data_IF_131843347309
#
_entry.id   IF_131843347309
#
_cell.length_a   1.000
_cell.length_b   1.000
_cell.length_c   1.000
_cell.angle_alpha   90.00
_cell.angle_beta   90.00
_cell.angle_gamma   90.00
#
_symmetry.space_group_name_H-M   'P 1'
#
loop_
_entity.id
_entity.type
_entity.pdbx_description
1 polymer ?
#
# COMPACT_ATOMS: atom_id res chain seq x y z
N UNK A 1 -7.66 -0.89 54.93
CA UNK A 1 -8.52 -0.74 53.58
C UNK A 1 -7.24 -0.83 52.71
N UNK A 2 -6.97 -2.03 52.49
CA UNK A 2 -6.27 -2.68 51.05
C UNK A 2 -7.64 -2.10 50.08
N UNK A 3 -6.54 -1.23 49.13
CA UNK A 3 -7.19 -0.73 47.80
C UNK A 3 -6.79 -1.69 47.00
N UNK A 4 -7.04 -2.87 46.64
CA UNK A 4 -6.99 -3.58 45.60
C UNK A 4 -7.18 -2.26 44.22
N UNK A 5 -5.81 -2.07 43.72
CA UNK A 5 -5.24 -1.31 42.38
C UNK A 5 -5.24 -2.69 41.66
N UNK A 6 -6.52 -2.92 40.93
CA UNK A 6 -6.22 -3.85 39.28
C UNK A 6 -5.12 -3.37 38.23
N UNK A 7 -4.03 -3.93 38.60
CA UNK A 7 -2.72 -3.52 37.99
C UNK A 7 -3.16 -3.91 36.74
N UNK A 8 -3.27 -2.64 35.28
CA UNK A 8 -3.67 -3.47 34.34
C UNK A 8 -1.99 -3.70 33.62
N UNK A 9 -1.86 -4.96 33.62
CA UNK A 9 -1.02 -5.51 33.16
C UNK A 9 -0.14 -5.65 32.10
N UNK A 10 0.22 -4.54 31.57
CA UNK A 10 0.69 -4.26 30.23
C UNK A 10 1.56 -4.85 29.93
N UNK A 11 1.46 -5.98 28.65
CA UNK A 11 2.33 -6.76 28.12
C UNK A 11 1.86 -7.26 26.75
N UNK A 12 2.73 -6.82 25.87
CA UNK A 12 2.05 -6.85 24.10
C UNK A 12 2.79 -6.08 23.26
N UNK A 13 3.16 -6.26 22.16
CA UNK A 13 3.39 -5.62 20.80
C UNK A 13 2.96 -4.36 20.66
N UNK A 14 3.74 -3.41 21.06
CA UNK A 14 4.05 -2.15 20.88
C UNK A 14 4.52 -1.63 19.58
N UNK A 15 4.07 -0.63 18.66
CA UNK A 15 5.07 0.63 18.00
C UNK A 15 5.08 1.96 18.45
N UNK A 16 6.15 2.78 17.54
CA UNK A 16 6.31 3.68 17.81
C UNK A 16 6.48 4.07 15.79
N UNK A 17 6.18 5.30 15.46
CA UNK A 17 5.81 5.66 14.02
C UNK A 17 7.59 6.87 13.97
N UNK A 18 8.85 6.24 12.80
CA UNK A 18 9.67 7.87 13.03
C UNK A 18 9.39 7.94 11.74
N UNK A 19 9.91 8.89 10.82
CA UNK A 19 10.00 9.62 9.52
C UNK A 19 11.56 9.61 9.33
N UNK A 20 11.63 9.17 8.48
CA UNK A 20 13.03 9.33 8.46
C UNK A 20 13.30 10.13 6.83
N UNK A 21 14.16 11.05 6.36
CA UNK A 21 14.07 11.62 5.05
C UNK A 21 15.58 10.71 4.20
N UNK A 22 14.85 10.23 3.37
CA UNK A 22 15.97 9.68 2.53
C UNK A 22 16.33 10.42 0.84
N UNK A 23 17.64 10.98 1.02
CA UNK A 23 18.00 11.53 -0.13
C UNK A 23 18.63 13.38 0.64
N UNK A 24 19.56 13.80 -0.36
CA UNK A 24 19.39 15.40 -0.14
C UNK A 24 19.34 16.45 -1.06
N UNK A 25 18.58 17.36 -0.96
CA UNK A 25 18.33 18.42 -1.44
C UNK A 25 16.76 18.26 -2.47
N UNK A 26 16.46 18.69 -3.17
CA UNK A 26 15.05 18.61 -4.20
C UNK A 26 14.85 16.81 -4.83
N UNK A 27 15.04 15.95 -4.00
CA UNK A 27 14.98 14.66 -4.42
C UNK A 27 14.73 13.83 -2.79
N UNK A 28 14.59 14.28 -1.45
CA UNK A 28 14.12 14.09 -0.32
C UNK A 28 12.64 13.44 -0.44
N UNK A 29 13.17 12.32 -0.27
CA UNK A 29 11.35 11.08 0.26
C UNK A 29 11.31 11.23 1.46
N UNK A 30 10.60 11.17 2.39
CA UNK A 30 9.82 11.05 3.53
C UNK A 30 9.26 9.64 3.49
N UNK A 31 9.44 9.05 4.89
CA UNK A 31 9.60 7.49 4.62
C UNK A 31 8.55 7.36 6.64
N UNK A 32 7.52 7.16 6.53
CA UNK A 32 7.50 6.37 8.12
C UNK A 32 7.55 5.26 7.93
N UNK A 33 8.33 5.21 9.16
CA UNK A 33 8.57 3.78 9.43
C UNK A 33 8.35 3.02 10.71
N UNK A 34 7.42 2.27 11.03
CA UNK A 34 6.82 1.74 11.96
C UNK A 34 8.39 0.62 13.20
N UNK A 35 8.79 0.98 14.45
CA UNK A 35 9.65 0.71 15.40
C UNK A 35 8.56 -0.46 16.34
N UNK A 36 8.59 -1.43 15.88
CA UNK A 36 8.10 -2.51 17.22
C UNK A 36 9.10 -3.19 18.33
N UNK A 37 8.17 -3.03 19.67
CA UNK A 37 8.56 -3.17 20.50
C UNK A 37 7.85 -4.03 21.46
N UNK A 38 8.36 -5.15 22.22
CA UNK A 38 8.04 -5.85 23.44
C UNK A 38 7.69 -4.65 24.53
N UNK A 39 6.65 -4.13 25.05
CA UNK A 39 5.89 -3.47 25.93
C UNK A 39 5.82 -4.32 27.54
N UNK A 40 6.50 -4.66 28.49
CA UNK A 40 5.94 -5.07 30.08
C UNK A 40 6.52 -4.33 30.49
N UNK A 41 5.30 -3.98 31.65
CA UNK A 41 5.40 -3.13 32.74
C UNK A 41 5.98 -3.83 33.57
N UNK A 42 6.75 -2.55 34.31
CA UNK A 42 7.88 -3.16 35.45
C UNK A 42 6.99 -2.99 36.96
N UNK A 43 6.26 -1.97 36.95
CA UNK A 43 5.45 -0.89 38.07
C UNK A 43 4.69 -0.30 37.62
N UNK A 44 4.12 0.90 38.82
CA UNK A 44 2.89 1.34 38.13
C UNK A 44 3.47 2.80 37.42
N UNK A 45 4.56 3.32 37.43
CA UNK A 45 5.26 4.16 36.86
C UNK A 45 6.38 3.96 35.76
N UNK A 46 6.56 2.58 35.59
CA UNK A 46 7.47 2.21 34.40
C UNK A 46 7.08 1.24 33.14
N UNK A 47 7.78 1.42 32.22
CA UNK A 47 7.36 0.35 31.39
C UNK A 47 8.93 0.53 30.64
N UNK A 48 9.11 -1.26 30.49
CA UNK A 48 10.04 -1.64 29.93
C UNK A 48 10.01 -1.90 28.03
N UNK A 49 10.52 -1.14 27.30
CA UNK A 49 10.65 -1.64 26.21
C UNK A 49 11.83 -2.73 25.36
N UNK A 50 11.29 -3.60 24.45
CA UNK A 50 12.78 -4.29 24.13
C UNK A 50 11.96 -4.41 22.36
N UNK A 51 13.47 -3.28 21.77
CA UNK A 51 13.46 -3.36 20.08
C UNK A 51 13.14 -4.46 19.54
N UNK A 52 12.25 -4.48 18.76
CA UNK A 52 12.27 -5.98 18.05
C UNK A 52 12.78 -5.73 16.24
N UNK A 53 13.55 -6.55 15.58
CA UNK A 53 14.01 -6.44 14.38
C UNK A 53 13.05 -6.73 13.15
N UNK A 54 13.53 -6.15 12.38
CA UNK A 54 12.40 -6.95 10.82
C UNK A 54 11.77 -8.17 11.11
N UNK A 55 12.61 -9.72 11.79
CA UNK A 55 12.31 -10.52 11.96
C UNK A 55 11.80 -10.79 13.35
N UNK A 56 11.18 -10.31 14.20
CA UNK A 56 9.82 -10.23 15.39
C UNK A 56 11.31 -10.29 16.81
N UNK A 57 12.83 -10.57 16.32
CA UNK A 57 13.63 -11.41 17.29
C UNK A 57 14.03 -9.74 18.07
N UNK A 58 14.15 -10.14 19.41
CA UNK A 58 14.54 -8.95 20.19
C UNK A 58 16.17 -8.48 19.41
N UNK A 59 16.41 -7.05 19.06
CA UNK A 59 17.63 -6.41 18.72
C UNK A 59 18.54 -6.31 19.65
N UNK A 60 18.28 -6.44 20.84
CA UNK A 60 18.67 -5.98 22.12
C UNK A 60 18.94 -4.68 22.86
N UNK A 61 18.47 -4.19 21.90
CA UNK A 61 18.01 -2.46 22.27
C UNK A 61 16.92 -2.63 23.31
N UNK A 62 17.41 -2.05 24.54
CA UNK A 62 15.99 -2.11 25.91
C UNK A 62 15.67 -0.53 26.05
N UNK A 63 14.74 -0.12 26.57
CA UNK A 63 14.50 1.09 27.06
C UNK A 63 13.35 1.00 28.03
N UNK A 64 13.61 1.89 29.18
CA UNK A 64 12.91 2.32 30.39
C UNK A 64 12.52 3.59 30.23
N UNK A 65 11.24 3.66 29.87
CA UNK A 65 10.40 4.82 30.43
C UNK A 65 8.91 5.20 31.50
N UNK A 66 8.73 6.06 31.80
CA UNK A 66 7.65 6.28 32.33
C UNK A 66 6.16 5.69 31.37
N UNK A 67 5.25 5.67 32.61
CA UNK A 67 3.77 4.80 31.83
C UNK A 67 3.32 5.86 31.43
N UNK A 68 3.80 7.11 31.49
CA UNK A 68 2.49 8.51 30.68
C UNK A 68 3.44 8.48 29.38
N UNK A 69 4.75 8.46 29.22
CA UNK A 69 5.35 8.78 28.27
C UNK A 69 5.05 7.32 27.41
N UNK A 70 5.18 6.29 27.73
CA UNK A 70 4.69 5.25 27.08
C UNK A 70 3.04 5.47 26.30
N UNK A 71 2.24 5.73 27.01
CA UNK A 71 1.36 5.48 26.27
C UNK A 71 0.64 6.90 25.73
N UNK A 72 1.57 8.03 24.98
CA UNK A 72 1.20 9.02 24.75
C UNK A 72 2.54 9.02 23.20
N UNK A 73 3.20 8.08 23.49
CA UNK A 73 4.36 7.61 22.04
C UNK A 73 3.88 6.06 20.93
N UNK A 74 3.56 5.34 21.91
CA UNK A 74 3.23 4.07 21.76
C UNK A 74 1.70 3.29 21.22
N UNK A 75 1.44 2.48 20.21
CA UNK A 75 0.20 2.02 20.02
C UNK A 75 0.50 0.71 20.12
N UNK A 76 -0.75 0.04 20.47
CA UNK A 76 -0.78 -1.40 20.54
C UNK A 76 -0.82 -2.12 19.24
N UNK A 77 -0.24 -2.96 18.91
CA UNK A 77 -0.17 -3.72 17.79
C UNK A 77 -0.93 -5.28 18.07
N UNK A 78 -1.74 -5.56 18.16
CA UNK A 78 -2.39 -6.96 18.23
C UNK A 78 -2.04 -8.06 17.29
N UNK A 79 -1.89 -7.54 16.29
CA UNK A 79 -2.00 -8.27 14.78
C UNK A 79 -0.62 -8.60 14.65
N UNK A 80 0.55 -8.18 15.48
CA UNK A 80 1.93 -8.04 15.18
C UNK A 80 2.31 -9.51 14.97
N UNK A 81 2.70 -10.48 13.10
CA UNK A 81 2.83 -11.45 12.77
C UNK A 81 4.56 -11.51 12.61
N UNK A 82 5.47 -12.27 13.18
CA UNK A 82 6.77 -12.77 12.82
C UNK A 82 6.77 -13.32 11.75
N UNK A 83 7.14 -12.63 9.97
CA UNK A 83 7.22 -13.29 8.70
C UNK A 83 8.30 -14.58 8.99
N UNK A 84 7.76 -15.52 8.87
CA UNK A 84 8.44 -16.55 8.57
C UNK A 84 9.66 -16.85 7.75
N UNK A 85 10.93 -17.26 7.89
CA UNK A 85 11.61 -17.70 6.98
C UNK A 85 11.23 -17.07 5.50
N UNK A 86 10.44 -17.55 4.55
CA UNK A 86 10.09 -17.76 3.56
C UNK A 86 9.54 -16.85 3.18
N UNK A 87 8.37 -16.18 4.01
CA UNK A 87 7.90 -14.46 3.65
C UNK A 87 9.16 -13.42 3.73
N UNK A 88 10.47 -13.35 4.49
CA UNK A 88 11.39 -12.72 4.76
C UNK A 88 12.39 -13.21 3.39
N UNK A 89 12.48 -14.22 3.06
CA UNK A 89 12.87 -14.50 1.12
C UNK A 89 12.07 -14.18 0.27
N UNK A 90 10.60 -13.91 0.24
CA UNK A 90 9.82 -13.36 -0.02
C UNK A 90 10.16 -12.41 -0.97
N UNK A 91 10.17 -11.29 0.35
CA UNK A 91 10.14 -9.81 0.65
C UNK A 91 11.46 -9.65 -0.23
N UNK A 92 12.91 -10.70 -0.01
CA UNK A 92 14.32 -9.51 -0.40
C UNK A 92 14.39 -10.18 -1.42
N UNK A 93 13.84 -11.28 -2.12
CA UNK A 93 13.75 -11.19 -3.66
C UNK A 93 12.78 -9.62 -4.27
N UNK A 94 11.78 -9.87 -4.01
CA UNK A 94 11.17 -8.84 -4.87
C UNK A 94 11.61 -7.30 -4.24
N UNK A 95 12.81 -7.47 -3.07
CA UNK A 95 13.25 -5.78 -3.21
C UNK A 95 14.40 -5.82 -4.24
N UNK A 96 14.87 -6.61 -4.32
CA UNK A 96 15.85 -7.07 -5.91
C UNK A 96 15.67 -6.92 -6.80
N UNK A 97 14.54 -7.60 -7.06
CA UNK A 97 13.72 -7.54 -8.40
C UNK A 97 13.44 -5.95 -8.29
N UNK A 98 12.88 -5.08 -7.74
CA UNK A 98 12.69 -3.66 -7.72
C UNK A 98 13.83 -2.92 -7.85
N UNK A 99 15.56 -2.57 -7.63
CA UNK A 99 16.01 -2.47 -8.01
C UNK A 99 16.80 -2.74 -9.08
N UNK A 100 17.08 -4.44 -9.78
CA UNK A 100 17.32 -4.16 -11.12
C UNK A 100 16.07 -3.67 -11.57
N UNK A 101 14.77 -3.70 -11.71
CA UNK A 101 13.73 -3.01 -12.36
C UNK A 101 14.28 -1.56 -12.52
N UNK A 102 14.78 -0.83 -11.31
CA UNK A 102 14.53 0.97 -11.50
C UNK A 102 15.96 0.90 -12.66
N UNK A 103 16.87 -0.12 -12.26
CA UNK A 103 17.98 0.02 -13.21
C UNK A 103 18.23 -0.51 -14.50
N UNK A 104 16.79 -0.73 -15.00
CA UNK A 104 16.61 -1.36 -16.11
C UNK A 104 16.82 -2.94 -16.75
N UNK A 105 17.49 -3.68 -15.23
CA UNK A 105 18.23 -4.77 -15.49
C UNK A 105 17.40 -5.56 -15.53
N UNK A 106 16.15 -6.13 -16.59
CA UNK A 106 14.90 -6.52 -16.58
C UNK A 106 15.33 -8.37 -16.54
N UNK A 107 16.21 -8.56 -17.12
CA UNK A 107 16.52 -10.05 -17.09
C UNK A 107 16.77 -10.64 -15.60
N UNK A 108 17.42 -10.44 -14.89
CA UNK A 108 17.33 -9.78 -13.29
C UNK A 108 16.62 -9.87 -12.68
N UNK A 109 15.60 -8.71 -13.30
CA UNK A 109 13.96 -8.16 -12.14
C UNK A 109 13.49 -9.41 -12.38
N UNK A 110 13.09 -10.02 -13.53
CA UNK A 110 12.22 -10.49 -13.80
C UNK A 110 12.47 -12.31 -13.18
N UNK A 111 13.98 -12.41 -13.01
CA UNK A 111 14.06 -13.54 -12.37
C UNK A 111 14.09 -13.66 -10.93
N UNK A 112 14.26 -12.13 -10.23
CA UNK A 112 14.18 -12.10 -8.84
C UNK A 112 12.54 -12.20 -8.41
N UNK A 113 11.70 -11.59 -9.29
CA UNK A 113 10.05 -11.79 -9.13
C UNK A 113 9.62 -13.32 -9.41
N UNK A 114 10.70 -13.88 -10.39
CA UNK A 114 9.74 -15.36 -10.27
C UNK A 114 10.59 -16.01 -9.37
N UNK A 115 11.87 -15.57 -8.71
CA UNK A 115 11.81 -16.47 -7.36
C UNK A 115 11.14 -15.67 -6.32
N UNK A 116 10.47 -14.56 -6.33
CA UNK A 116 9.78 -14.50 -4.88
C UNK A 116 8.12 -15.19 -5.14
N UNK A 117 7.65 -14.95 -6.75
CA UNK A 117 6.84 -16.34 -6.78
C UNK A 117 6.17 -17.60 -6.84
N UNK A 118 7.83 -18.48 -6.77
CA UNK A 118 7.89 -19.99 -6.52
C UNK A 118 7.88 -19.81 -4.78
N UNK A 119 7.90 -19.29 -4.00
CA UNK A 119 7.95 -19.29 -2.63
C UNK A 119 6.64 -18.75 -2.36
N UNK A 120 6.30 -17.53 -2.80
CA UNK A 120 4.88 -17.53 -2.83
C UNK A 120 4.11 -17.10 -4.09
N UNK A 121 3.33 -17.99 -4.39
CA UNK A 121 2.57 -18.52 -5.20
C UNK A 121 1.59 -16.96 -5.52
N UNK A 122 1.00 -16.41 -4.06
CA UNK A 122 0.05 -15.76 -4.22
C UNK A 122 0.75 -13.86 -3.62
N UNK A 123 1.84 -14.03 -4.00
CA UNK A 123 1.92 -12.75 -3.20
C UNK A 123 2.14 -11.62 -4.14
N UNK A 124 0.79 -10.98 -3.97
CA UNK A 124 0.07 -9.67 -4.39
C UNK A 124 1.56 -8.58 -5.10
N UNK A 125 2.91 -8.52 -4.29
CA UNK A 125 3.12 -7.55 -4.60
C UNK A 125 4.57 -7.82 -5.79
N UNK A 126 4.59 -9.65 -5.59
CA UNK A 126 5.75 -9.84 -6.72
C UNK A 126 4.83 -10.18 -7.75
N UNK A 127 3.32 -10.64 -7.97
CA UNK A 127 2.93 -10.43 -9.52
C UNK A 127 2.62 -9.02 -9.91
N UNK A 128 2.32 -7.91 -8.77
CA UNK A 128 2.57 -6.32 -9.22
C UNK A 128 3.85 -6.16 -9.98
N UNK A 129 4.61 -6.09 -9.33
CA UNK A 129 6.32 -6.38 -9.82
C UNK A 129 6.50 -6.94 -11.03
N UNK A 130 6.46 -7.85 -10.92
CA UNK A 130 6.36 -8.63 -12.97
C UNK A 130 5.53 -8.22 -13.43
N UNK A 131 4.53 -7.67 -13.63
CA UNK A 131 2.94 -7.25 -14.14
C UNK A 131 3.90 -6.30 -14.98
N UNK A 132 4.10 -4.93 -13.88
CA UNK A 132 4.99 -3.99 -14.38
C UNK A 132 6.24 -3.90 -15.18
N UNK A 133 6.71 -4.51 -14.41
CA UNK A 133 8.40 -5.21 -15.52
C UNK A 133 8.04 -5.38 -17.12
N UNK A 134 7.11 -6.59 -17.19
CA UNK A 134 6.03 -6.74 -18.43
C UNK A 134 6.26 -5.22 -19.57
N UNK A 135 5.34 -4.82 -18.75
CA UNK A 135 4.72 -3.20 -19.22
C UNK A 135 5.99 -2.46 -19.60
N UNK A 136 6.76 -2.39 -18.44
CA UNK A 136 8.04 -1.38 -19.02
C UNK A 136 9.04 -1.90 -20.33
N UNK A 137 8.76 -3.60 -20.46
CA UNK A 137 9.48 -4.04 -21.41
C UNK A 137 8.58 -4.33 -22.80
N UNK A 138 7.06 -4.03 -22.66
CA UNK A 138 6.20 -3.68 -23.70
C UNK A 138 5.57 -4.90 -23.74
N UNK A 139 5.82 -6.18 -22.76
CA UNK A 139 5.24 -7.28 -23.29
C UNK A 139 3.78 -7.46 -22.46
N UNK A 140 3.02 -6.67 -23.63
CA UNK A 140 1.49 -6.78 -22.69
C UNK A 140 0.75 -7.92 -22.77
N UNK A 141 1.17 -9.22 -23.62
CA UNK A 141 0.49 -10.18 -23.66
C UNK A 141 0.89 -10.82 -22.05
N UNK A 142 2.44 -11.07 -21.69
CA UNK A 142 2.74 -11.47 -20.57
C UNK A 142 1.85 -10.42 -19.30
N UNK A 143 2.24 -9.21 -19.26
CA UNK A 143 1.89 -8.47 -17.93
C UNK A 143 0.16 -8.92 -17.92
N UNK A 144 -0.68 -8.84 -19.37
CA UNK A 144 -2.22 -9.43 -18.81
C UNK A 144 -1.94 -10.90 -18.52
N UNK A 145 -1.44 -11.73 -18.78
CA UNK A 145 -1.38 -12.98 -17.91
C UNK A 145 -1.35 -12.85 -16.53
N UNK A 146 -0.08 -12.01 -16.32
CA UNK A 146 0.04 -11.90 -14.86
C UNK A 146 -1.21 -11.36 -14.28
N UNK A 147 -1.91 -10.47 -14.72
CA UNK A 147 -2.82 -9.04 -14.25
C UNK A 147 -3.94 -10.38 -14.00
N UNK A 148 -4.24 -11.19 -15.05
CA UNK A 148 -5.31 -11.83 -14.19
C UNK A 148 -5.70 -12.94 -13.47
N UNK A 149 -4.20 -13.45 -13.64
CA UNK A 149 -3.76 -14.16 -12.10
C UNK A 149 -4.38 -13.68 -10.96
N UNK A 150 -3.34 -12.25 -10.71
CA UNK A 150 -3.46 -11.33 -9.85
C UNK A 150 -5.28 -11.12 -9.62
N UNK A 151 -6.10 -10.99 -10.27
CA UNK A 151 -7.71 -10.69 -10.30
C UNK A 151 -8.38 -11.68 -9.75
N UNK A 152 -7.73 -13.10 -9.59
CA UNK A 152 -8.14 -14.06 -9.03
C UNK A 152 -7.65 -14.58 -7.47
N UNK A 153 -6.48 -13.70 -7.20
CA UNK A 153 -6.27 -13.47 -5.79
C UNK A 153 -7.23 -13.41 -4.41
N UNK A 154 -8.43 -13.70 -3.86
CA UNK A 154 -8.79 -13.02 -2.77
C UNK A 154 -8.66 -12.52 -1.66
N UNK A 155 -7.01 -12.40 -1.34
CA UNK A 155 -6.85 -11.82 -0.40
C UNK A 155 -6.34 -10.45 -0.71
N UNK A 156 -6.26 -10.08 -2.37
CA UNK A 156 -5.92 -8.75 -2.85
C UNK A 156 -6.98 -8.11 -2.19
N UNK A 157 -8.34 -8.25 -2.17
CA UNK A 157 -9.33 -7.36 -1.73
C UNK A 157 -9.66 -7.45 -0.38
N UNK A 158 -8.40 -7.39 0.36
CA UNK A 158 -8.72 -7.07 1.83
C UNK A 158 -8.38 -5.66 2.40
N UNK A 159 -8.80 -4.93 3.35
CA UNK A 159 -8.95 -3.54 3.22
C UNK A 159 -7.49 -2.88 3.55
N UNK A 160 -6.57 -4.29 4.00
CA UNK A 160 -5.07 -3.76 4.29
C UNK A 160 -4.26 -3.70 2.87
N UNK A 161 -4.75 -4.06 2.01
CA UNK A 161 -4.33 -4.56 0.56
C UNK A 161 -4.81 -3.13 -0.45
N UNK A 162 -5.63 -2.46 0.63
CA UNK A 162 -6.30 -1.19 -0.17
C UNK A 162 -5.52 -0.24 -1.40
N UNK A 163 -4.34 0.11 -0.66
CA UNK A 163 -3.11 0.82 -1.66
C UNK A 163 -2.46 0.18 -2.53
N UNK A 164 -2.59 -0.81 -2.39
CA UNK A 164 -2.08 -1.87 -3.76
C UNK A 164 -2.90 -2.03 -5.05
N UNK A 165 -4.19 -1.34 -4.85
CA UNK A 165 -5.77 -1.69 -5.52
C UNK A 165 -4.70 -0.26 -6.40
N UNK A 166 -5.20 0.97 -5.94
CA UNK A 166 -4.76 2.28 -6.57
C UNK A 166 -3.59 2.49 -7.42
N UNK A 167 -2.74 2.15 -6.62
CA UNK A 167 -1.04 1.79 -8.01
C UNK A 167 -1.23 1.00 -9.18
N UNK A 168 -2.03 0.07 -8.83
CA UNK A 168 -1.97 -1.10 -9.80
C UNK A 168 -3.20 -0.79 -11.17
N UNK A 169 -4.00 -0.44 -10.61
CA UNK A 169 -5.37 0.50 -11.49
C UNK A 169 -4.70 1.69 -12.27
N UNK A 170 -3.55 2.76 -11.78
CA UNK A 170 -2.90 3.30 -12.35
C UNK A 170 -1.82 2.90 -13.05
N UNK A 171 -0.76 1.85 -13.10
CA UNK A 171 -0.09 1.30 -13.54
C UNK A 171 -0.74 0.69 -15.06
N UNK A 172 -1.67 0.30 -14.65
CA UNK A 172 -2.83 -0.63 -15.75
C UNK A 172 -3.33 0.44 -16.81
N UNK A 173 -3.86 2.04 -16.44
CA UNK A 173 -4.08 2.64 -17.33
C UNK A 173 -3.23 3.13 -18.05
N UNK A 174 -1.95 3.78 -16.94
CA UNK A 174 -0.69 4.27 -17.70
C UNK A 174 0.06 3.18 -18.89
N UNK A 175 -0.62 2.10 -19.08
CA UNK A 175 -0.11 1.18 -20.36
C UNK A 175 -1.06 1.18 -21.39
N UNK A 176 -2.26 1.93 -21.30
CA UNK A 176 -3.61 2.16 -22.05
C UNK A 176 -4.09 0.49 -21.89
N UNK A 177 -4.24 -0.10 -20.80
CA UNK A 177 -4.86 -1.57 -20.17
C UNK A 177 -5.79 -1.40 -19.72
N UNK A 178 -7.36 -0.38 -20.00
CA UNK A 178 -7.88 0.16 -19.99
C UNK A 178 -9.49 -1.16 -19.48
N UNK A 179 -9.30 -2.07 -19.99
CA UNK A 179 -10.45 -2.72 -19.25
C UNK A 179 -10.10 -3.50 -17.91
N UNK A 180 -8.75 -3.70 -18.00
CA UNK A 180 -8.43 -4.29 -17.27
C UNK A 180 -7.67 -3.62 -15.60
N UNK A 181 -7.62 -2.12 -16.16
CA UNK A 181 -8.07 -1.20 -14.81
C UNK A 181 -9.45 -0.73 -14.34
N UNK A 182 -10.20 -1.28 -15.24
CA UNK A 182 -11.41 -0.83 -15.08
C UNK A 182 -11.72 -2.04 -13.95
N UNK A 183 -11.66 -3.23 -14.44
CA UNK A 183 -12.41 -4.59 -13.77
C UNK A 183 -11.31 -3.90 -12.75
N UNK A 184 -10.46 -3.87 -11.75
CA UNK A 184 -9.17 -3.54 -10.91
C UNK A 184 -10.17 -2.60 -9.84
N UNK A 185 -10.60 -1.26 -10.57
CA UNK A 185 -10.97 -0.28 -10.06
C UNK A 185 -12.22 -0.44 -9.29
N UNK A 186 -12.87 -1.20 -10.09
CA UNK A 186 -14.79 -1.51 -9.76
C UNK A 186 -14.47 -2.59 -8.31
N UNK A 187 -13.81 -3.57 -8.48
CA UNK A 187 -13.55 -4.38 -7.44
C UNK A 187 -13.12 -3.95 -6.29
N UNK A 188 -11.74 -2.67 -6.42
CA UNK A 188 -11.00 -1.64 -5.26
C UNK A 188 -12.48 -1.32 -4.60
N UNK A 189 -13.16 -0.70 -5.58
CA UNK A 189 -14.40 0.37 -5.08
C UNK A 189 -15.73 -1.04 -4.37
N UNK A 190 -15.55 -2.01 -4.57
CA UNK A 190 -16.54 -2.89 -3.52
C UNK A 190 -15.81 -3.12 -2.07
N UNK A 191 -14.73 -2.64 -2.01
CA UNK A 191 -13.79 -2.81 -0.51
C UNK A 191 -14.20 -1.99 -0.09
N UNK A 192 -14.08 -0.46 -0.22
CA UNK A 192 -13.71 0.72 -0.08
C UNK A 192 -14.68 1.69 -0.82
N UNK A 193 -16.33 1.53 -0.60
CA UNK A 193 -17.28 2.26 -1.69
C UNK A 193 -17.12 3.30 -1.47
N UNK A 194 -16.05 4.38 -0.43
CA UNK A 194 -16.25 5.23 0.13
C UNK A 194 -15.14 6.32 -0.11
N UNK A 195 -13.92 5.51 -1.25
CA UNK A 195 -13.23 6.33 -1.76
C UNK A 195 -12.86 6.91 -3.18
N UNK A 196 -13.20 8.38 -2.72
CA UNK A 196 -13.04 9.42 -4.04
C UNK A 196 -11.56 9.28 -4.56
N UNK A 197 -10.83 8.88 -4.25
CA UNK A 197 -9.38 8.83 -5.02
C UNK A 197 -9.89 7.70 -6.46
N UNK A 198 -10.57 6.51 -5.83
CA UNK A 198 -10.86 5.29 -7.10
C UNK A 198 -11.98 5.92 -7.68
N UNK A 199 -13.16 6.34 -7.05
CA UNK A 199 -14.22 7.48 -8.23
C UNK A 199 -13.19 8.12 -9.44
N UNK A 200 -12.35 8.66 -9.29
CA UNK A 200 -11.48 9.82 -10.03
C UNK A 200 -10.84 8.88 -10.72
N UNK A 201 -9.95 7.81 -10.08
CA UNK A 201 -9.50 7.41 -11.20
C UNK A 201 -10.24 6.62 -12.45
N UNK A 202 -11.54 5.90 -12.07
CA UNK A 202 -12.27 5.95 -12.93
C UNK A 202 -12.93 6.28 -14.07
N UNK A 203 -13.20 7.68 -13.42
CA UNK A 203 -13.48 9.20 -14.10
C UNK A 203 -12.51 9.13 -15.03
N UNK A 204 -10.75 9.29 -14.79
CA UNK A 204 -9.77 9.28 -15.91
C UNK A 204 -9.70 8.31 -17.41
N UNK A 205 -10.24 6.85 -16.06
CA UNK A 205 -9.70 5.90 -17.37
C UNK A 205 -10.79 6.38 -18.50
N UNK A 206 -12.13 6.53 -17.90
CA UNK A 206 -13.19 6.78 -19.62
C UNK A 206 -12.58 8.32 -20.20
N UNK A 207 -12.38 9.26 -19.45
CA UNK A 207 -11.50 10.35 -20.18
C UNK A 207 -10.81 9.98 -21.33
N UNK A 208 -9.74 8.82 -20.70
CA UNK A 208 -8.41 8.59 -21.61
C UNK A 208 -9.27 8.05 -22.57
N UNK A 209 -10.86 6.90 -22.28
CA UNK A 209 -11.34 6.30 -23.55
C UNK A 209 -12.13 7.34 -24.42
N UNK A 210 -12.54 8.56 -24.05
CA UNK A 210 -13.68 9.93 -24.75
C UNK A 210 -14.61 9.70 -24.36
N UNK A 211 -15.04 8.79 -23.26
CA UNK A 211 -16.40 8.31 -23.12
C UNK A 211 -16.88 9.75 -21.75
N UNK A 212 -17.23 10.74 -22.49
CA UNK A 212 -17.25 12.08 -21.17
C UNK A 212 -18.56 11.51 -20.63
N UNK A 213 -19.41 10.79 -21.14
CA UNK A 213 -20.40 10.46 -20.07
C UNK A 213 -20.37 9.80 -18.88
N UNK A 214 -19.72 8.69 -19.01
CA UNK A 214 -19.28 7.94 -18.41
C UNK A 214 -18.02 8.29 -17.51
N UNK A 215 -17.65 9.48 -17.48
CA UNK A 215 -16.36 9.88 -17.08
C UNK A 215 -16.68 11.35 -16.16
N UNK A 216 -18.28 11.61 -16.82
CA UNK A 216 -18.37 12.73 -15.48
C UNK A 216 -19.64 12.34 -14.46
N UNK A 217 -20.13 11.24 -14.78
CA UNK A 217 -20.99 10.22 -13.78
C UNK A 217 -20.01 9.63 -12.60
N UNK A 218 -18.85 9.25 -12.94
CA UNK A 218 -17.66 8.99 -11.84
C UNK A 218 -17.10 10.16 -11.11
N UNK A 219 -17.01 11.21 -12.35
CA UNK A 219 -16.58 12.54 -11.06
C UNK A 219 -17.94 13.12 -10.17
N UNK A 220 -18.83 12.93 -11.00
CA UNK A 220 -19.90 13.17 -9.52
C UNK A 220 -19.52 12.24 -8.32
N UNK A 221 -19.66 11.33 -8.49
CA UNK A 221 -19.89 10.24 -7.33
C UNK A 221 -18.28 10.45 -6.31
N UNK A 222 -17.31 11.20 -7.10
CA UNK A 222 -15.73 11.93 -6.09
C UNK A 222 -16.13 12.48 -5.77
N UNK A 223 -16.98 13.41 -6.18
CA UNK A 223 -17.69 15.18 -5.40
C UNK A 223 -18.78 14.55 -4.66
N UNK A 224 -19.20 13.71 -4.41
CA UNK A 224 -20.55 13.55 -3.31
C UNK A 224 -19.86 12.95 -2.21
N UNK A 225 -18.52 12.30 -2.39
CA UNK A 225 -17.92 11.68 -1.43
C UNK A 225 -16.54 12.71 -0.82
N UNK A 226 -16.61 13.71 -1.68
CA UNK A 226 -15.62 14.52 -1.23
C UNK A 226 -15.79 16.00 -2.02
N UNK A 227 -16.98 16.90 -1.83
CA UNK A 227 -17.27 18.00 -2.25
C UNK A 227 -15.79 19.00 -2.55
N UNK A 228 -15.11 19.01 -2.05
CA UNK A 228 -13.34 19.45 -1.79
C UNK A 228 -12.65 19.08 -3.13
N UNK A 229 -12.87 18.06 -3.82
CA UNK A 229 -11.60 17.34 -4.62
C UNK A 229 -11.39 18.22 -5.53
N UNK A 230 -10.23 19.10 -5.51
CA UNK A 230 -9.93 19.62 -6.65
C UNK A 230 -9.28 19.30 -7.82
N UNK A 231 -8.62 17.64 -8.11
CA UNK A 231 -8.71 17.13 -9.34
C UNK A 231 -9.80 16.78 -10.00
N UNK A 232 -10.99 16.33 -9.07
CA UNK A 232 -12.35 15.64 -9.76
C UNK A 232 -13.06 17.06 -10.31
N UNK A 233 -13.40 18.39 -9.73
CA UNK A 233 -13.71 19.66 -9.92
C UNK A 233 -13.04 20.36 -11.71
N UNK A 234 -11.66 19.99 -10.97
CA UNK A 234 -10.77 20.21 -12.75
C UNK A 234 -10.83 19.45 -13.75
N UNK A 235 -10.76 18.55 -13.71
CA UNK A 235 -11.14 17.05 -14.52
C UNK A 235 -12.94 17.64 -15.42
N UNK A 236 -13.63 18.14 -14.48
CA UNK A 236 -14.91 18.23 -14.85
C UNK A 236 -15.25 19.32 -15.70
N UNK A 237 -14.45 20.64 -15.43
CA UNK A 237 -14.39 21.69 -16.11
C UNK A 237 -13.69 21.40 -17.11
N UNK A 238 -12.62 20.66 -17.27
CA UNK A 238 -12.02 20.13 -18.94
C UNK A 238 -12.93 19.31 -20.00
N UNK A 239 -14.15 18.59 -19.45
CA UNK A 239 -14.63 18.14 -20.23
C UNK A 239 -15.99 19.00 -20.46
N UNK A 240 -16.55 20.04 -19.58
CA UNK A 240 -17.55 21.11 -19.77
C UNK A 240 -17.40 21.90 -20.76
N UNK A 241 -16.30 22.21 -21.23
CA UNK A 241 -15.19 23.16 -21.74
C UNK A 241 -15.36 22.82 -23.04
N UNK A 242 -15.01 21.12 -23.13
CA UNK A 242 -14.58 20.18 -24.92
C UNK A 242 -15.94 20.51 -25.01
N UNK A 243 -16.62 20.42 -24.56
CA UNK A 243 -18.78 19.82 -25.11
C UNK A 243 -18.75 21.12 -25.71
N UNK A 244 -18.68 22.39 -25.09
CA UNK A 244 -19.13 23.54 -25.05
C UNK A 244 -18.32 23.89 -26.39
N UNK A 245 -17.19 23.74 -27.38
CA UNK A 245 -16.58 24.01 -28.09
C UNK A 245 -16.93 22.77 -29.48
N UNK A 246 -17.22 21.52 -29.23
CA UNK A 246 -18.03 20.78 -29.98
C UNK A 246 -19.46 21.10 -30.71
N UNK A 247 -20.39 21.88 -30.15
CA UNK A 247 -21.63 22.36 -30.24
C UNK A 247 -21.71 23.93 -30.84
#
# INVERSE_FOLDING_TARGET
MEHATSTKNIKGIFFEESTIVLGTGHTQKTQTLKNFCLAEQIDDERIKLTFLGNEGNPTGIVVELPYEEFLSRYTLEPNFKVKTLKEQETDLHIARAEKHRNRKEYNSAEWEYTSALKLDPESIRAHFGIGTLYMEMGDRDKARSVFEKISQIDALFEEENKHIFNEFGIALRKAAMLDEARSHYLKALEISPQDEHLCFNIARLYFEKQDWTSAMEWIHKALEINPLFREARHLESMISQRASVSS
#
